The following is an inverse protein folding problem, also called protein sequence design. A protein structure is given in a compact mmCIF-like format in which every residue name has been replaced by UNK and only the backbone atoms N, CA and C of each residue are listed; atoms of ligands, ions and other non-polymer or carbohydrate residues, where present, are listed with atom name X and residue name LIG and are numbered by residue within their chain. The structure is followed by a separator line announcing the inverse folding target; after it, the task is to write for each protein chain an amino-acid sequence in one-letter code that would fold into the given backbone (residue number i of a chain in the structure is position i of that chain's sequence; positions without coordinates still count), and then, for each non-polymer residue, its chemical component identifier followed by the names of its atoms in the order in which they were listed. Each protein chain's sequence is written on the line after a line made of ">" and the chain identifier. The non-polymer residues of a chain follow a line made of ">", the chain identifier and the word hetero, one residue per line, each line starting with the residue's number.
data_IF_948199580271
#
_entry.id   IF_948199580271
#
_cell.length_a   1.000
_cell.length_b   1.000
_cell.length_c   1.000
_cell.angle_alpha   90.00
_cell.angle_beta   90.00
_cell.angle_gamma   90.00
#
_symmetry.space_group_name_H-M   'P 1'
#
loop_
_entity.id
_entity.type
_entity.pdbx_description
1 polymer ?
#
# COMPACT_ATOMS: atom_id res chain seq x y z
N UNK A 1 -42.59 35.15 4.77
CA UNK A 1 -41.34 34.19 5.36
C UNK A 1 -40.72 33.40 5.00
N UNK A 2 -41.11 32.57 4.03
CA UNK A 2 -40.38 31.78 2.94
C UNK A 2 -39.52 31.88 2.11
N UNK A 3 -39.90 33.29 1.56
CA UNK A 3 -38.83 33.53 0.59
C UNK A 3 -37.87 34.32 1.12
N UNK A 4 -37.55 34.24 2.63
CA UNK A 4 -36.40 35.02 3.14
C UNK A 4 -35.60 34.14 3.23
N UNK A 5 -36.26 32.62 3.85
CA UNK A 5 -34.87 31.32 4.28
C UNK A 5 -34.73 30.30 3.10
N UNK A 6 -35.00 31.01 1.85
CA UNK A 6 -34.12 30.84 0.64
C UNK A 6 -32.96 30.93 0.65
N UNK A 7 -32.92 32.50 0.97
CA UNK A 7 -31.11 33.12 0.58
C UNK A 7 -30.36 32.70 1.52
N UNK A 8 -31.13 32.86 2.88
CA UNK A 8 -29.90 31.81 3.88
C UNK A 8 -29.65 30.60 3.71
N UNK A 9 -30.54 29.74 3.52
CA UNK A 9 -30.60 28.39 2.65
C UNK A 9 -29.04 28.91 2.40
N UNK A 10 -29.55 29.17 0.87
CA UNK A 10 -28.28 29.01 -0.02
C UNK A 10 -26.88 29.96 0.25
N UNK A 11 -26.86 31.00 1.49
CA UNK A 11 -25.72 31.67 1.87
C UNK A 11 -24.92 30.80 2.65
N UNK A 12 -25.84 29.72 3.55
CA UNK A 12 -24.87 28.80 4.36
C UNK A 12 -24.44 27.46 3.63
N UNK A 13 -24.74 27.27 3.02
CA UNK A 13 -24.24 26.11 1.75
C UNK A 13 -23.17 26.62 0.94
N UNK A 14 -23.08 27.96 0.49
CA UNK A 14 -21.95 28.35 -0.26
C UNK A 14 -20.57 29.03 0.97
N UNK A 15 -21.14 29.12 1.99
CA UNK A 15 -20.18 28.98 3.32
C UNK A 15 -19.84 27.61 3.59
N UNK A 16 -20.60 26.52 4.20
CA UNK A 16 -20.02 25.20 3.85
C UNK A 16 -19.19 24.85 2.72
N UNK A 17 -19.50 25.00 1.45
CA UNK A 17 -18.70 24.41 0.53
C UNK A 17 -17.34 25.57 -0.03
N UNK A 18 -17.44 26.60 0.78
CA UNK A 18 -15.88 27.66 0.66
C UNK A 18 -14.99 26.36 2.09
N UNK A 19 -15.85 26.20 3.14
CA UNK A 19 -15.17 25.06 4.14
C UNK A 19 -14.57 23.78 3.70
N UNK A 20 -15.73 23.07 2.77
CA UNK A 20 -15.29 21.72 2.28
C UNK A 20 -13.92 22.10 1.23
N UNK A 21 -13.79 23.23 0.19
CA UNK A 21 -13.18 22.96 -0.78
C UNK A 21 -11.20 23.24 -0.07
N UNK A 22 -11.53 24.17 0.75
CA UNK A 22 -10.10 23.95 1.49
C UNK A 22 -9.50 22.70 1.62
N UNK A 23 -9.77 21.71 1.88
CA UNK A 23 -9.68 20.40 2.37
C UNK A 23 -8.97 19.92 0.90
N UNK A 24 -7.28 20.14 1.25
CA UNK A 24 -6.23 18.93 0.42
C UNK A 24 -6.37 17.86 0.83
N UNK A 25 -6.53 16.42 0.41
CA UNK A 25 -6.15 15.33 0.71
C UNK A 25 -5.11 14.62 -0.24
N UNK A 26 -4.34 14.28 0.53
CA UNK A 26 -2.95 13.37 -0.58
C UNK A 26 -2.78 12.70 0.04
N UNK A 27 -3.12 11.36 -0.95
CA UNK A 27 -2.66 10.36 -0.75
C UNK A 27 -0.77 10.19 -1.40
N UNK A 28 -0.24 9.96 0.06
CA UNK A 28 0.98 9.63 0.22
C UNK A 28 1.43 8.40 -0.14
N UNK A 29 1.98 8.04 -1.24
CA UNK A 29 2.15 6.69 -2.02
C UNK A 29 3.30 5.74 -0.60
N UNK A 30 3.20 4.67 -0.02
CA UNK A 30 4.28 4.19 0.28
C UNK A 30 5.06 3.73 -0.78
N UNK A 31 6.39 4.80 -1.03
CA UNK A 31 7.45 4.01 -1.62
C UNK A 31 8.03 2.28 -1.84
N UNK A 32 8.30 1.97 -2.81
CA UNK A 32 8.84 0.69 -2.77
C UNK A 32 7.63 -0.25 -2.12
N UNK A 33 6.04 -0.20 -2.32
CA UNK A 33 5.64 -1.16 -1.23
C UNK A 33 5.75 -2.48 -1.78
N UNK A 34 5.97 -2.73 -3.45
CA UNK A 34 6.01 -4.16 -3.60
C UNK A 34 7.50 -4.04 -3.27
N UNK A 35 8.56 -3.84 -3.50
CA UNK A 35 9.70 -4.12 -3.17
C UNK A 35 10.65 -3.99 -1.70
N UNK A 36 11.44 -5.05 -1.71
CA UNK A 36 12.19 -5.71 -0.49
C UNK A 36 13.65 -5.58 -0.81
N UNK A 37 14.09 -4.79 0.13
CA UNK A 37 16.03 -5.35 0.01
C UNK A 37 16.27 -6.21 1.22
N UNK A 38 17.04 -7.49 0.50
CA UNK A 38 17.00 -8.77 1.58
C UNK A 38 18.71 -8.61 1.40
N UNK A 39 19.70 -8.95 2.37
CA UNK A 39 21.29 -9.27 2.26
C UNK A 39 20.88 -10.69 1.58
N UNK A 40 22.10 -10.99 0.59
CA UNK A 40 22.30 -12.30 -0.12
C UNK A 40 23.55 -12.32 0.53
N UNK A 41 23.84 -13.54 1.25
CA UNK A 41 25.22 -13.84 1.72
C UNK A 41 26.58 -14.28 0.44
N UNK A 42 26.00 -14.80 0.10
CA UNK A 42 26.83 -15.14 -1.57
C UNK A 42 26.05 -15.27 -3.02
N UNK A 43 26.77 -15.17 -3.82
CA UNK A 43 26.24 -15.77 -5.65
C UNK A 43 25.87 -16.94 -6.02
N UNK A 44 26.07 -17.53 -4.73
CA UNK A 44 25.29 -19.34 -5.08
C UNK A 44 24.06 -18.71 -5.43
N UNK A 45 23.63 -19.81 -6.17
CA UNK A 45 22.09 -19.99 -6.95
C UNK A 45 21.27 -20.38 -5.40
N UNK A 46 22.00 -21.17 -4.57
CA UNK A 46 21.11 -21.57 -3.24
C UNK A 46 20.82 -19.83 -2.62
N UNK A 47 22.11 -19.57 -2.23
CA UNK A 47 21.71 -18.20 -1.22
C UNK A 47 20.74 -16.89 -1.85
N UNK A 48 20.86 -17.05 -3.01
CA UNK A 48 20.19 -16.36 -3.84
C UNK A 48 18.66 -16.34 -4.12
N UNK A 49 18.16 -17.77 -4.06
CA UNK A 49 16.80 -18.62 -4.08
C UNK A 49 16.31 -18.11 -2.70
N UNK A 50 17.36 -18.41 -1.51
CA UNK A 50 16.93 -18.01 -0.22
C UNK A 50 16.34 -16.99 -0.20
N UNK A 51 17.77 -15.76 -0.27
CA UNK A 51 17.14 -14.40 -0.69
C UNK A 51 15.59 -14.06 -1.09
N UNK A 52 15.24 -14.68 -2.41
CA UNK A 52 14.16 -14.31 -3.08
C UNK A 52 12.98 -14.71 -2.25
N UNK A 53 12.96 -15.67 -1.70
CA UNK A 53 12.15 -16.15 -0.64
C UNK A 53 12.16 -15.31 0.74
N UNK A 54 13.22 -15.07 0.69
CA UNK A 54 12.63 -13.88 2.40
C UNK A 54 12.54 -12.46 1.69
N UNK A 55 12.72 -12.00 0.42
CA UNK A 55 12.53 -10.77 -0.25
C UNK A 55 10.14 -10.73 -0.57
N UNK A 56 10.20 -12.08 -0.94
CA UNK A 56 8.61 -11.86 -1.03
C UNK A 56 8.32 -11.53 0.36
N UNK A 57 8.57 -12.89 1.37
CA UNK A 57 8.00 -13.09 2.72
C UNK A 57 8.05 -11.52 3.36
N UNK A 58 8.93 -10.52 3.50
CA UNK A 58 9.29 -8.80 4.03
C UNK A 58 7.83 -8.28 2.98
N UNK A 59 8.21 -8.44 1.75
CA UNK A 59 6.63 -8.19 1.22
C UNK A 59 5.54 -7.91 1.34
N UNK A 60 5.01 -9.13 1.58
CA UNK A 60 3.56 -10.09 2.10
C UNK A 60 3.36 -9.42 3.87
N UNK A 61 4.36 -9.17 4.48
CA UNK A 61 4.59 -8.71 6.37
C UNK A 61 4.30 -6.66 6.01
N UNK A 62 5.30 -6.38 4.73
CA UNK A 62 4.53 -4.72 4.54
C UNK A 62 3.43 -4.57 3.59
N UNK A 63 2.63 -5.60 3.30
CA UNK A 63 1.95 -5.45 2.40
C UNK A 63 0.35 -5.86 3.48
N UNK A 64 0.77 -6.47 4.20
CA UNK A 64 -0.69 -7.22 5.14
C UNK A 64 -0.17 -6.67 6.72
N UNK A 65 0.54 -5.88 6.90
CA UNK A 65 1.07 -5.06 8.00
C UNK A 65 1.38 -6.41 9.20
N UNK A 66 1.54 -7.43 8.94
CA UNK A 66 1.72 -8.58 10.03
C UNK A 66 2.58 -9.71 9.38
N UNK A 67 3.19 -10.58 9.88
CA UNK A 67 3.30 -11.98 9.30
C UNK A 67 1.18 -12.55 9.50
N UNK A 68 1.01 -13.27 8.15
CA UNK A 68 0.18 -14.04 7.38
C UNK A 68 0.57 -15.29 7.34
N UNK A 69 0.23 -16.34 8.71
CA UNK A 69 0.25 -17.45 8.81
C UNK A 69 -0.91 -18.26 7.92
N UNK A 70 -0.91 -18.59 6.91
CA UNK A 70 -2.48 -18.74 6.00
C UNK A 70 -1.15 -20.23 4.97
N UNK A 71 -1.99 -21.29 4.85
CA UNK A 71 -1.55 -22.28 3.71
C UNK A 71 -0.70 -21.71 2.46
N UNK A 72 -1.99 -21.14 1.52
CA UNK A 72 -2.00 -20.48 0.88
C UNK A 72 -0.84 -19.48 0.36
N UNK A 73 -0.61 -18.88 1.12
CA UNK A 73 0.92 -17.71 1.46
C UNK A 73 1.88 -18.59 1.91
N UNK A 74 2.04 -19.46 2.67
CA UNK A 74 3.00 -20.41 2.44
C UNK A 74 3.69 -20.83 1.24
N UNK A 75 2.84 -21.87 0.65
CA UNK A 75 2.56 -22.22 -0.62
C UNK A 75 3.24 -21.36 -1.88
N UNK A 76 2.78 -19.82 -1.65
CA UNK A 76 3.21 -18.98 -2.21
C UNK A 76 4.52 -18.27 -2.42
N UNK A 77 4.94 -18.48 -0.86
CA UNK A 77 6.28 -18.23 -0.84
C UNK A 77 7.30 -19.23 -0.95
N UNK A 78 6.86 -20.68 -0.93
CA UNK A 78 8.07 -21.49 -1.20
C UNK A 78 7.65 -21.73 -3.04
N UNK A 79 6.60 -21.12 -3.28
CA UNK A 79 6.79 -20.68 -4.82
C UNK A 79 7.17 -19.68 -5.31
N UNK A 80 8.27 -18.83 -4.88
CA UNK A 80 8.58 -17.72 -4.80
C UNK A 80 8.60 -16.92 -6.40
N UNK A 81 9.56 -18.02 -7.06
CA UNK A 81 10.28 -17.79 -8.65
C UNK A 81 8.52 -17.36 -9.24
N UNK A 82 7.90 -17.47 -8.86
CA UNK A 82 6.38 -17.21 -9.39
C UNK A 82 5.81 -15.25 -9.54
N UNK A 83 6.20 -15.47 -8.26
CA UNK A 83 5.91 -14.21 -7.68
C UNK A 83 7.02 -12.79 -7.38
N UNK A 84 8.19 -13.10 -7.87
CA UNK A 84 9.05 -12.16 -7.76
C UNK A 84 9.68 -12.24 -8.89
N UNK A 85 9.68 -11.31 -9.55
CA UNK A 85 10.48 -10.46 -11.02
C UNK A 85 11.84 -9.99 -10.23
N UNK A 86 13.05 -10.42 -10.55
CA UNK A 86 14.11 -9.92 -10.75
C UNK A 86 14.40 -8.64 -11.27
N UNK A 87 13.88 -7.45 -10.70
CA UNK A 87 14.51 -6.17 -11.22
C UNK A 87 14.95 -5.35 -10.08
N UNK A 88 15.65 -4.71 -10.85
CA UNK A 88 16.93 -3.30 -10.39
C UNK A 88 17.41 -3.33 -8.68
#
# INVERSE_FOLDING_TARGET
>A
MKHMLMPYMFRNCLIFFCFVLSLNTSAIEVENLYSAKVAVASQSNSDRNQALKNALSAILVKIGGKEIDHPQINQAINNYNKYVTQYQ
#
